data_IF_159299342784
#
_entry.id   IF_159299342784
#
_cell.length_a   1.000
_cell.length_b   1.000
_cell.length_c   1.000
_cell.angle_alpha   90.00
_cell.angle_beta   90.00
_cell.angle_gamma   90.00
#
_symmetry.space_group_name_H-M   'P 1'
#
loop_
_entity.id
_entity.type
_entity.pdbx_description
1 polymer ?
#
# COMPACT_ATOMS: atom_id res chain seq x y z
N UNK A 1 7.18 -12.10 -13.59
CA UNK A 1 6.92 -10.93 -13.05
C UNK A 1 6.04 -10.82 -12.40
N UNK A 2 6.25 -10.09 -11.04
CA UNK A 2 4.96 -10.32 -9.68
C UNK A 2 3.32 -9.85 -9.69
N UNK A 3 2.70 -9.94 -10.58
CA UNK A 3 1.29 -9.50 -10.35
C UNK A 3 0.85 -9.31 -9.16
N UNK A 4 1.17 -8.78 -8.12
CA UNK A 4 0.88 -8.19 -7.28
C UNK A 4 -0.21 -6.92 -6.64
N UNK A 5 -0.31 -6.36 -7.41
CA UNK A 5 -1.88 -4.99 -7.93
C UNK A 5 -2.38 -5.23 -9.48
N UNK A 6 -3.90 -5.36 -8.81
CA UNK A 6 -4.79 -5.72 -9.55
C UNK A 6 -5.67 -4.19 -9.84
N UNK A 7 -5.45 -2.61 -8.79
CA UNK A 7 -6.13 -1.91 -9.14
C UNK A 7 -5.70 -0.65 -7.97
N UNK A 8 -5.44 0.59 -8.74
CA UNK A 8 -5.01 1.63 -8.29
C UNK A 8 -6.35 2.63 -9.09
N UNK A 9 -6.82 3.73 -8.03
CA UNK A 9 -7.87 4.77 -8.10
C UNK A 9 -7.32 6.08 -7.49
N UNK A 10 -7.19 6.86 -8.44
CA UNK A 10 -7.28 8.48 -7.28
C UNK A 10 -8.74 9.46 -7.82
N UNK A 11 -8.82 10.29 -6.82
CA UNK A 11 -10.09 10.86 -7.14
C UNK A 11 -9.62 11.92 -6.23
N UNK A 12 -9.54 13.16 -6.38
CA UNK A 12 -9.67 14.28 -5.23
C UNK A 12 -11.49 15.07 -5.23
N UNK A 13 -11.55 14.95 -3.93
CA UNK A 13 -12.73 15.26 -3.25
C UNK A 13 -12.85 16.68 -2.62
N UNK A 14 -13.66 17.34 -3.34
CA UNK A 14 -13.21 19.18 -3.42
C UNK A 14 -14.62 19.36 -2.76
N UNK A 15 -15.30 18.47 -1.69
CA UNK A 15 -16.91 19.03 -0.94
C UNK A 15 -16.49 19.51 0.15
N UNK A 16 -15.01 19.82 0.56
CA UNK A 16 -15.29 20.24 1.97
C UNK A 16 -14.21 21.72 1.69
N UNK A 17 -13.69 22.41 3.19
CA UNK A 17 -12.69 23.88 3.27
C UNK A 17 -11.42 23.47 2.08
N UNK A 18 -10.95 22.40 2.67
CA UNK A 18 -9.85 21.82 1.71
C UNK A 18 -9.63 20.76 1.07
N UNK A 19 -9.10 20.69 -0.52
CA UNK A 19 -8.98 19.17 -1.22
C UNK A 19 -8.85 18.23 -0.70
N UNK A 20 -8.83 16.73 -0.74
CA UNK A 20 -9.06 15.65 -0.27
C UNK A 20 -8.63 14.73 -1.30
N UNK A 21 -7.31 14.42 -1.18
CA UNK A 21 -7.38 12.91 -2.54
C UNK A 21 -7.51 11.96 -1.65
N UNK A 22 -8.17 10.89 -2.19
CA UNK A 22 -8.71 9.96 -1.71
C UNK A 22 -7.92 8.85 -2.57
N UNK A 23 -7.00 8.18 -2.21
CA UNK A 23 -6.40 7.01 -3.10
C UNK A 23 -7.27 5.49 -2.89
N UNK A 24 -7.31 4.67 -3.48
CA UNK A 24 -8.03 3.43 -3.35
C UNK A 24 -7.49 2.09 -4.26
N UNK A 25 -7.07 1.47 -3.71
CA UNK A 25 -6.77 0.16 -4.78
C UNK A 25 -7.08 -0.90 -3.78
N UNK A 26 -5.99 -2.30 -4.71
CA UNK A 26 -6.32 -3.88 -4.03
C UNK A 26 -4.79 -4.24 -4.19
N UNK A 27 -4.56 -5.00 -3.46
CA UNK A 27 -3.17 -5.98 -2.98
C UNK A 27 -3.24 -7.40 -2.99
N UNK A 28 -2.60 -8.23 -3.77
CA UNK A 28 -2.91 -10.02 -3.49
C UNK A 28 -1.95 -10.15 -1.80
N UNK A 29 -2.94 -10.30 -1.08
CA UNK A 29 -2.27 -11.07 0.37
C UNK A 29 -2.37 -12.76 0.37
N UNK A 30 -1.40 -13.44 0.80
CA UNK A 30 -1.03 -14.92 0.65
C UNK A 30 -1.30 -15.34 2.29
N UNK A 31 -2.07 -14.56 3.14
CA UNK A 31 -2.18 -14.80 4.77
C UNK A 31 -3.72 -14.26 4.93
N UNK A 32 -4.25 -15.28 6.19
CA UNK A 32 -5.01 -15.22 6.97
C UNK A 32 -4.90 -13.96 8.42
N UNK A 33 -3.44 -14.04 8.73
CA UNK A 33 -3.12 -12.90 9.19
C UNK A 33 -2.33 -11.93 8.52
N UNK A 34 -2.34 -11.16 8.64
CA UNK A 34 -1.83 -9.95 7.87
C UNK A 34 -2.24 -8.46 8.37
N UNK A 35 -0.90 -7.46 8.34
CA UNK A 35 -1.23 -5.75 8.27
C UNK A 35 -0.98 -5.55 7.01
N UNK A 36 -2.06 -4.25 5.96
CA UNK A 36 -1.65 -3.67 5.06
C UNK A 36 -1.30 -1.98 5.42
N UNK A 37 -0.40 -1.70 5.44
CA UNK A 37 0.25 0.14 5.88
C UNK A 37 0.15 0.72 4.35
N UNK A 38 -0.19 2.00 4.63
CA UNK A 38 -0.22 2.88 3.28
C UNK A 38 0.39 4.05 3.74
N UNK A 39 1.65 4.80 3.32
CA UNK A 39 2.44 5.37 4.09
C UNK A 39 2.68 6.56 2.49
N UNK A 40 2.82 7.91 2.91
CA UNK A 40 3.61 8.40 1.46
C UNK A 40 4.89 7.91 2.13
N UNK A 41 5.55 7.96 0.68
CA UNK A 41 6.83 7.10 0.29
C UNK A 41 8.05 8.36 0.82
N UNK A 42 9.08 8.21 1.27
CA UNK A 42 10.30 8.85 1.53
C UNK A 42 11.45 8.25 0.99
N UNK A 43 12.20 8.62 -0.48
CA UNK A 43 11.91 10.16 -0.81
C UNK A 43 10.25 9.93 -1.51
N UNK A 44 9.61 11.31 -1.89
CA UNK A 44 8.50 11.27 -2.91
C UNK A 44 9.47 10.95 -4.51
N UNK A 45 10.87 10.53 -4.13
CA UNK A 45 11.26 10.96 -6.10
C UNK A 45 11.56 12.50 -6.33
N UNK A 46 11.90 12.45 -7.72
CA UNK A 46 11.82 13.90 -8.33
C UNK A 46 11.03 14.33 -8.60
N UNK A 47 9.84 13.83 -9.21
CA UNK A 47 8.59 14.72 -9.63
C UNK A 47 7.74 15.10 -8.92
N UNK A 48 7.74 16.62 -8.52
CA UNK A 48 6.65 17.05 -7.53
C UNK A 48 5.30 17.03 -7.69
N UNK A 49 4.67 16.96 -9.23
CA UNK A 49 3.30 16.56 -9.07
C UNK A 49 3.01 15.09 -9.12
N UNK A 50 3.89 13.92 -8.10
CA UNK A 50 3.39 12.86 -8.54
C UNK A 50 3.54 12.47 -7.26
N UNK A 51 2.31 11.70 -6.44
CA UNK A 51 2.02 11.09 -4.82
C UNK A 51 2.85 10.04 -5.18
N UNK A 52 3.54 9.48 -4.38
CA UNK A 52 4.27 7.90 -4.61
C UNK A 52 4.28 7.78 -2.97
N UNK A 53 2.79 6.65 -2.93
CA UNK A 53 2.58 5.67 -1.66
C UNK A 53 3.69 4.08 -2.06
N UNK A 54 3.98 4.08 -0.28
CA UNK A 54 4.77 2.62 -0.14
C UNK A 54 3.53 1.80 0.83
N UNK A 55 2.61 0.73 -0.09
CA UNK A 55 2.22 -0.01 0.08
C UNK A 55 2.37 -1.45 1.08
N UNK A 56 2.84 -1.31 2.18
CA UNK A 56 3.44 -2.69 2.90
C UNK A 56 2.30 -3.71 3.31
N UNK A 57 2.90 -4.61 2.88
CA UNK A 57 2.06 -6.15 3.71
C UNK A 57 2.46 -6.51 4.29
N UNK A 58 2.34 -6.44 5.57
CA UNK A 58 2.72 -7.87 6.30
C UNK A 58 1.87 -8.61 6.77
N UNK A 59 2.57 -9.94 6.39
CA UNK A 59 2.18 -11.37 6.69
C UNK A 59 2.70 -12.80 6.80
N UNK A 60 2.68 -13.40 7.90
CA UNK A 60 2.55 -14.63 7.98
C UNK A 60 3.03 -15.75 6.80
N UNK A 61 3.93 -16.20 7.08
CA UNK A 61 4.20 -17.58 5.97
C UNK A 61 2.96 -17.99 5.70
N UNK A 62 2.56 -18.63 5.00
CA UNK A 62 0.78 -19.46 4.70
C UNK A 62 0.78 -20.13 3.87
N UNK A 63 0.12 -21.13 3.55
CA UNK A 63 -0.58 -22.08 2.53
C UNK A 63 -1.70 -21.56 2.06
N UNK A 64 -1.97 -20.30 2.29
CA UNK A 64 -3.45 -19.45 1.10
C UNK A 64 -3.15 -19.20 0.09
N UNK A 65 -4.44 -19.69 -0.43
CA UNK A 65 -4.43 -19.24 -2.26
C UNK A 65 -4.90 -17.16 -2.10
N UNK A 66 -3.82 -16.63 -3.04
CA UNK A 66 -3.77 -14.91 -2.75
C UNK A 66 -5.41 -14.90 -2.57
N UNK A 67 -5.83 -14.04 -1.90
CA UNK A 67 -6.85 -12.85 -1.68
C UNK A 67 -6.72 -11.85 -2.29
N UNK A 68 -7.52 -10.83 -2.71
CA UNK A 68 -7.75 -9.37 -3.09
C UNK A 68 -7.77 -8.61 -1.55
N UNK A 69 -7.63 -8.03 -0.94
CA UNK A 69 -7.48 -7.66 -0.14
C UNK A 69 -7.50 -5.85 -0.54
N UNK A 70 -8.48 -4.78 -0.14
CA UNK A 70 -8.79 -2.99 -0.28
C UNK A 70 -7.76 -3.02 0.23
N UNK A 71 -7.29 -1.66 0.13
CA UNK A 71 -6.60 -0.42 0.91
C UNK A 71 -6.71 0.93 0.35
N UNK A 72 -6.93 1.72 1.17
CA UNK A 72 -7.03 3.10 1.44
C UNK A 72 -6.18 4.16 1.85
N UNK A 73 -6.13 5.27 1.29
CA UNK A 73 -5.51 6.31 1.50
C UNK A 73 -6.28 7.82 1.49
N UNK A 74 -6.16 8.58 2.54
CA UNK A 74 -6.75 10.10 2.19
C UNK A 74 -5.61 11.23 2.78
N UNK A 75 -5.41 12.04 1.52
CA UNK A 75 -4.78 13.22 2.49
C UNK A 75 -5.15 14.24 2.41
N UNK A 76 -5.18 15.51 2.49
CA UNK A 76 -5.60 16.79 2.72
C UNK A 76 -4.56 17.73 1.41
N UNK A 77 -4.50 17.57 0.32
CA UNK A 77 -3.80 18.22 -0.38
C UNK A 77 -4.19 19.85 -0.38
N UNK A 78 -3.51 20.70 -0.25
CA UNK A 78 -3.40 22.25 0.15
C UNK A 78 -3.58 22.58 -1.80
N UNK A 79 -2.44 23.05 -1.63
CA UNK A 79 -2.19 24.01 -3.04
C UNK A 79 -1.45 22.99 -4.22
N UNK A 80 -1.22 22.09 -3.88
CA UNK A 80 -0.52 20.94 -4.00
C UNK A 80 -1.84 20.18 -5.49
N UNK A 81 -1.37 20.16 -6.15
CA UNK A 81 -2.37 19.47 -7.55
C UNK A 81 -1.54 18.00 -7.78
N UNK A 82 -1.29 17.20 -7.58
CA UNK A 82 -1.17 15.59 -7.95
C UNK A 82 -1.85 14.86 -9.16
N UNK A 83 -0.70 14.79 -10.15
CA UNK A 83 -1.09 14.59 -11.11
C UNK A 83 -1.37 13.25 -11.68
N UNK A 84 -0.67 12.67 -11.01
CA UNK A 84 -0.24 10.95 -10.82
C UNK A 84 0.08 10.40 -9.42
N UNK A 85 -0.67 8.99 -8.97
CA UNK A 85 -0.25 8.49 -7.95
C UNK A 85 0.40 7.37 -8.29
N UNK A 86 1.07 6.85 -7.85
CA UNK A 86 2.32 5.65 -8.14
C UNK A 86 1.96 5.06 -6.65
N UNK A 87 2.07 3.55 -6.59
CA UNK A 87 2.28 2.36 -5.33
C UNK A 87 3.48 2.01 -5.75
N UNK A 88 4.25 1.72 -4.66
CA UNK A 88 5.42 0.85 -4.37
C UNK A 88 4.86 -0.39 -3.49
N UNK A 89 4.77 -1.63 -3.60
CA UNK A 89 4.69 -2.72 -2.94
C UNK A 89 5.52 -3.12 -2.03
N UNK A 90 5.91 -2.70 -0.97
CA UNK A 90 6.54 -4.00 -0.26
C UNK A 90 5.89 -5.33 0.58
N UNK A 91 6.26 -6.25 0.79
CA UNK A 91 6.19 -7.69 1.11
C UNK A 91 7.22 -7.98 2.32
N UNK A 92 6.91 -8.06 3.18
CA UNK A 92 7.09 -8.09 4.68
C UNK A 92 6.64 -9.55 5.21
N UNK A 93 7.77 -10.46 5.38
CA UNK A 93 7.38 -11.98 5.73
C UNK A 93 8.17 -12.68 7.02
N UNK A 94 7.26 -11.96 7.96
CA UNK A 94 8.52 -12.84 9.08
C UNK A 94 8.62 -14.48 9.27
N UNK A 95 10.05 -14.48 8.93
CA UNK A 95 10.25 -16.09 9.22
C UNK A 95 10.39 -16.40 10.35
N UNK A 96 9.01 -17.29 10.86
CA UNK A 96 8.99 -18.21 11.98
C UNK A 96 10.43 -19.25 11.75
N UNK A 97 11.74 -18.65 12.35
CA UNK A 97 12.95 -19.55 12.33
C UNK A 97 12.43 -20.45 13.76
N UNK A 98 11.72 -21.26 12.94
CA UNK A 98 11.83 -22.23 14.20
C UNK A 98 12.95 -23.02 14.87
N UNK A 99 13.42 -22.22 16.54
CA UNK A 99 14.30 -22.85 17.16
C UNK A 99 14.12 -24.25 17.34
N UNK A 100 14.88 -25.28 16.77
CA UNK A 100 15.57 -26.74 16.76
C UNK A 100 16.35 -26.96 18.06
N UNK A 101 15.60 -26.70 19.39
CA UNK A 101 16.15 -27.37 20.43
C UNK A 101 17.46 -28.48 20.61
N UNK A 102 18.32 -28.52 20.72
CA UNK A 102 19.15 -29.84 20.93
C UNK A 102 18.45 -30.85 21.89
N UNK A 103 17.96 -32.23 21.85
CA UNK A 103 18.04 -33.22 22.88
C UNK A 103 18.65 -33.66 23.52
#
# INVERSE_FOLDING_TARGET
MSEQVASLKAVVDNHGTKPVLKVSGSVLVHASDFTITVEEAVPQGFVPQELILDVTVDQRPSPMKGVMQPFSFSKVIGDIDYQSVRARFNLEIEDVVASVEPA
#
